data_IF_967443644814
#
_entry.id   IF_967443644814
#
_cell.length_a   1.000
_cell.length_b   1.000
_cell.length_c   1.000
_cell.angle_alpha   90.00
_cell.angle_beta   90.00
_cell.angle_gamma   90.00
#
_symmetry.space_group_name_H-M   'P 1'
#
loop_
_entity.id
_entity.type
_entity.pdbx_description
1 polymer ?
#
# COMPACT_ATOMS: atom_id res chain seq x y z
N UNK A 1 -17.81 7.72 -6.52
CA UNK A 1 -16.74 7.37 -6.04
C UNK A 1 -16.48 6.26 -4.63
N UNK A 2 -16.03 4.82 -5.82
CA UNK A 2 -16.55 3.73 -5.33
C UNK A 2 -15.20 2.54 -5.74
N UNK A 3 -14.44 3.28 -6.19
CA UNK A 3 -13.32 2.71 -7.28
C UNK A 3 -12.27 2.15 -6.37
N UNK A 4 -12.04 2.04 -5.02
CA UNK A 4 -11.09 1.53 -4.49
C UNK A 4 -11.34 -0.45 -4.17
N UNK A 5 -12.43 -0.37 -3.94
CA UNK A 5 -12.96 -2.10 -3.96
C UNK A 5 -12.66 -3.05 -4.56
N UNK A 6 -12.63 -2.81 -6.16
CA UNK A 6 -12.27 -3.99 -7.07
C UNK A 6 -10.96 -4.14 -7.31
N UNK A 7 -9.73 -3.22 -7.11
CA UNK A 7 -8.27 -3.25 -7.12
C UNK A 7 -8.06 -4.76 -6.41
N UNK A 8 -8.21 -5.19 -5.59
CA UNK A 8 -7.40 -6.30 -4.61
C UNK A 8 -8.46 -7.32 -4.55
N UNK A 9 -9.45 -7.55 -4.45
CA UNK A 9 -10.70 -8.55 -4.56
C UNK A 9 -10.79 -9.39 -5.81
N UNK A 10 -10.52 -8.10 -6.79
CA UNK A 10 -10.29 -8.85 -8.15
C UNK A 10 -8.62 -9.35 -8.68
N UNK A 11 -8.10 -10.20 -8.09
CA UNK A 11 -6.95 -10.49 -8.69
C UNK A 11 -7.02 -11.80 -8.69
N UNK A 12 -6.18 -12.16 -10.11
CA UNK A 12 -6.53 -13.24 -10.61
C UNK A 12 -6.10 -14.27 -9.82
N UNK A 13 -6.80 -15.65 -10.11
CA UNK A 13 -6.28 -16.94 -9.10
C UNK A 13 -6.02 -17.50 -10.11
N UNK A 14 -5.06 -18.46 -10.04
CA UNK A 14 -4.28 -19.30 -10.20
C UNK A 14 -3.95 -20.46 -9.74
N UNK A 15 -4.25 -21.38 -10.81
CA UNK A 15 -3.63 -22.92 -10.43
C UNK A 15 -2.38 -23.20 -9.77
N UNK A 16 -1.82 -24.03 -9.06
CA UNK A 16 -0.12 -24.07 -9.04
C UNK A 16 0.62 -24.46 -9.95
N UNK A 17 0.15 -24.73 -10.99
CA UNK A 17 1.17 -25.48 -12.27
C UNK A 17 1.29 -23.96 -12.89
N UNK A 18 0.09 -22.92 -12.99
CA UNK A 18 -0.01 -21.83 -13.82
C UNK A 18 0.93 -20.39 -12.76
N UNK A 19 0.58 -20.75 -11.53
CA UNK A 19 1.74 -19.56 -10.34
C UNK A 19 3.09 -19.71 -10.70
N UNK A 20 3.81 -21.39 -10.81
CA UNK A 20 4.93 -21.53 -11.01
C UNK A 20 5.77 -21.26 -12.45
N UNK A 21 4.88 -21.04 -13.12
CA UNK A 21 5.18 -21.38 -14.58
C UNK A 21 5.20 -19.44 -14.63
N UNK A 22 4.20 -18.49 -14.10
CA UNK A 22 4.54 -16.94 -14.32
C UNK A 22 5.42 -16.90 -13.11
N UNK A 23 5.54 -17.12 -11.77
CA UNK A 23 6.86 -17.05 -11.36
C UNK A 23 7.91 -17.12 -11.53
N UNK A 24 8.06 -18.39 -12.11
CA UNK A 24 9.94 -18.98 -12.96
C UNK A 24 9.69 -17.30 -14.09
N UNK A 25 9.29 -16.53 -14.59
CA UNK A 25 9.90 -15.71 -15.51
C UNK A 25 10.57 -14.93 -14.56
N UNK A 26 11.76 -14.58 -14.67
CA UNK A 26 12.78 -14.03 -14.00
C UNK A 26 12.70 -11.93 -15.10
N UNK A 27 12.30 -11.91 -16.35
CA UNK A 27 12.48 -10.87 -17.01
C UNK A 27 11.39 -10.61 -17.44
N UNK A 28 11.19 -9.01 -17.76
CA UNK A 28 10.51 -8.46 -18.51
C UNK A 28 11.13 -7.44 -19.55
N UNK A 29 10.67 -7.29 -20.45
CA UNK A 29 11.08 -6.34 -22.04
C UNK A 29 10.04 -5.15 -21.80
N UNK A 30 10.50 -4.01 -21.12
CA UNK A 30 9.43 -2.98 -21.28
C UNK A 30 9.89 -2.11 -22.57
N UNK A 31 8.96 -1.35 -23.14
CA UNK A 31 9.18 -0.68 -24.09
C UNK A 31 8.84 0.56 -23.79
N UNK A 32 9.65 1.84 -24.17
CA UNK A 32 10.26 2.55 -25.01
C UNK A 32 11.61 2.84 -25.18
N UNK A 33 12.60 1.96 -24.26
CA UNK A 33 13.92 2.20 -24.50
C UNK A 33 14.73 0.53 -24.53
N UNK A 34 13.67 -0.35 -24.77
CA UNK A 34 13.98 -1.20 -24.82
C UNK A 34 15.07 -2.00 -23.65
N UNK A 35 15.01 -1.49 -22.12
CA UNK A 35 15.32 -1.97 -21.35
C UNK A 35 14.65 -3.00 -20.79
N UNK A 36 15.78 -4.15 -20.51
CA UNK A 36 14.93 -5.53 -20.17
C UNK A 36 15.41 -5.47 -18.11
N UNK A 37 14.28 -5.25 -17.46
CA UNK A 37 13.92 -5.37 -16.00
C UNK A 37 14.37 -6.78 -15.84
N UNK A 38 14.60 -6.92 -14.50
CA UNK A 38 14.34 -8.52 -13.72
C UNK A 38 13.05 -8.13 -12.72
N UNK A 39 12.35 -8.74 -12.75
CA UNK A 39 11.13 -8.77 -11.92
C UNK A 39 11.65 -8.60 -9.97
N UNK A 40 12.73 -9.13 -9.87
CA UNK A 40 13.75 -9.45 -8.69
C UNK A 40 13.98 -8.14 -7.74
N UNK A 41 14.22 -7.06 -9.30
CA UNK A 41 14.99 -5.40 -8.96
C UNK A 41 13.61 -4.80 -8.29
N UNK A 42 12.35 -5.27 -8.07
CA UNK A 42 11.21 -4.63 -7.46
C UNK A 42 10.66 -5.48 -6.54
N UNK A 43 10.41 -6.67 -7.03
CA UNK A 43 9.27 -8.01 -6.48
C UNK A 43 10.32 -8.41 -5.03
N UNK A 44 10.24 -8.38 -4.38
CA UNK A 44 10.86 -9.21 -3.03
C UNK A 44 9.84 -10.23 -3.00
N UNK A 45 11.76 -11.63 -3.19
CA UNK A 45 11.39 -13.22 -2.58
C UNK A 45 10.66 -13.71 -1.95
N UNK A 46 10.64 -12.95 -0.64
CA UNK A 46 9.81 -12.85 0.45
C UNK A 46 8.58 -13.05 0.42
N UNK A 47 8.04 -12.50 -0.63
CA UNK A 47 5.94 -12.24 -1.03
C UNK A 47 5.94 -13.42 -1.36
N UNK A 48 4.56 -13.64 -0.72
CA UNK A 48 4.20 -15.31 -1.03
C UNK A 48 3.66 -15.11 -2.64
N UNK A 49 4.05 -16.49 -3.69
CA UNK A 49 4.27 -16.49 -4.70
C UNK A 49 2.74 -16.25 -5.21
N UNK A 50 1.34 -15.73 -5.22
CA UNK A 50 0.58 -15.58 -5.31
C UNK A 50 0.59 -13.99 -5.39
N UNK A 51 1.32 -13.35 -4.44
CA UNK A 51 1.36 -11.62 -4.32
C UNK A 51 2.52 -11.61 -5.73
N UNK A 52 3.89 -11.86 -5.38
CA UNK A 52 4.47 -12.04 -6.73
C UNK A 52 4.28 -12.64 -8.07
N UNK A 53 3.36 -13.31 -8.23
CA UNK A 53 2.55 -13.08 -9.95
C UNK A 53 1.11 -12.21 -9.75
N UNK A 54 0.83 -12.08 -9.03
CA UNK A 54 0.03 -10.73 -9.18
C UNK A 54 0.53 -9.45 -9.62
N UNK A 55 1.74 -8.77 -9.08
CA UNK A 55 2.17 -7.83 -9.18
C UNK A 55 3.26 -8.07 -10.35
N UNK A 56 3.44 -9.01 -10.85
CA UNK A 56 4.48 -9.42 -12.22
C UNK A 56 3.06 -9.45 -13.29
N UNK A 57 2.16 -9.40 -13.08
CA UNK A 57 0.72 -9.59 -13.96
C UNK A 57 0.58 -8.15 -14.50
N UNK A 58 0.35 -7.21 -13.16
CA UNK A 58 0.16 -5.90 -13.14
C UNK A 58 0.99 -4.96 -13.44
N UNK A 59 2.37 -4.98 -13.39
CA UNK A 59 3.54 -4.23 -14.26
C UNK A 59 3.31 -4.80 -15.71
N UNK A 60 3.38 -6.00 -16.14
CA UNK A 60 3.28 -5.96 -17.57
C UNK A 60 1.81 -5.57 -18.19
N UNK A 61 0.18 -5.37 -17.25
CA UNK A 61 -0.71 -4.63 -17.68
C UNK A 61 -0.45 -3.19 -18.60
N UNK A 62 -0.94 -2.99 -19.92
CA UNK A 62 -0.98 -1.31 -20.21
C UNK A 62 -1.75 -0.49 -19.17
N UNK A 63 -1.00 0.50 -18.50
CA UNK A 63 -2.02 1.82 -18.25
C UNK A 63 -3.34 2.18 -18.34
N UNK A 64 -4.44 2.33 -18.27
CA UNK A 64 -5.79 2.83 -18.93
C UNK A 64 -5.26 4.31 -19.25
N UNK A 65 -5.49 4.70 -20.54
CA UNK A 65 -5.80 6.40 -21.21
C UNK A 65 -6.08 7.47 -20.46
N UNK A 66 -7.33 6.69 -19.31
CA UNK A 66 -7.63 7.89 -17.94
C UNK A 66 -6.11 7.82 -16.94
N UNK A 67 -6.17 7.04 -16.53
CA UNK A 67 -5.01 7.04 -15.49
C UNK A 67 -3.64 8.16 -15.95
N UNK A 68 -3.45 7.64 -17.51
CA UNK A 68 -2.17 8.51 -18.20
C UNK A 68 -2.90 10.34 -18.60
N UNK A 69 -4.04 10.64 -18.27
CA UNK A 69 -4.77 12.14 -18.35
C UNK A 69 -4.37 12.74 -16.97
N UNK A 70 -4.06 11.75 -16.05
CA UNK A 70 -4.22 12.65 -14.72
C UNK A 70 -2.99 12.06 -13.60
N UNK A 71 -2.50 13.17 -12.75
CA UNK A 71 -1.63 13.29 -11.87
C UNK A 71 -2.59 13.35 -10.87
N UNK A 72 -2.03 12.79 -9.66
CA UNK A 72 -2.20 12.34 -8.52
C UNK A 72 -1.43 12.20 -6.98
N UNK A 73 -1.95 12.09 -5.78
CA UNK A 73 -0.33 11.76 -5.03
C UNK A 73 -1.07 10.36 -4.13
N UNK A 74 0.31 9.63 -3.35
CA UNK A 74 -0.21 8.72 -2.88
C UNK A 74 -0.40 9.90 -0.94
N UNK A 75 -1.19 9.14 -0.20
CA UNK A 75 -1.10 9.82 0.84
C UNK A 75 -0.62 8.71 1.99
N UNK A 76 -0.26 8.46 3.32
CA UNK A 76 -0.25 7.89 4.31
C UNK A 76 -0.49 8.09 5.54
N UNK A 77 -1.50 7.94 6.22
CA UNK A 77 -2.40 7.82 7.51
C UNK A 77 -1.59 6.73 9.06
N UNK A 78 -1.27 7.62 9.77
CA UNK A 78 -1.56 6.53 11.09
C UNK A 78 -2.60 6.35 11.63
N UNK A 79 -3.43 5.88 12.16
CA UNK A 79 -4.75 5.74 12.85
C UNK A 79 -4.81 5.41 13.87
N UNK A 80 -5.09 6.90 14.48
CA UNK A 80 -4.69 6.63 16.49
C UNK A 80 -6.46 6.35 16.70
N UNK A 81 -6.59 5.49 17.71
CA UNK A 81 -7.67 5.14 18.28
C UNK A 81 -8.33 6.24 18.61
N UNK A 82 -9.25 7.06 18.62
CA UNK A 82 -9.83 7.61 19.76
C UNK A 82 -9.95 7.11 21.36
N UNK A 83 -9.50 7.55 22.13
CA UNK A 83 -9.42 6.76 23.60
C UNK A 83 -10.91 6.87 23.93
N UNK A 84 -11.80 6.05 23.95
CA UNK A 84 -13.13 6.38 24.34
C UNK A 84 -13.13 5.86 26.33
N UNK A 85 -13.76 7.31 26.97
CA UNK A 85 -13.21 7.34 28.27
C UNK A 85 -13.77 6.04 29.26
N UNK A 86 -14.75 5.08 28.26
CA UNK A 86 -15.05 3.61 28.64
C UNK A 86 -14.17 2.77 28.77
N UNK A 87 -12.69 2.61 27.99
CA UNK A 87 -12.23 1.42 27.54
C UNK A 87 -10.74 1.73 27.84
N UNK A 88 -10.32 1.15 29.26
CA UNK A 88 -9.40 1.05 30.04
C UNK A 88 -8.31 0.02 29.34
N UNK A 89 -7.96 0.06 28.45
CA UNK A 89 -7.08 -1.01 27.85
C UNK A 89 -6.14 -1.00 26.29
N UNK A 90 -5.87 0.23 25.67
CA UNK A 90 -5.84 -0.26 24.20
C UNK A 90 -4.34 1.05 24.25
N UNK A 91 -3.61 1.06 25.02
CA UNK A 91 -2.69 1.68 24.81
C UNK A 91 -1.47 0.57 24.69
N UNK A 92 -1.12 0.08 24.05
CA UNK A 92 0.51 -0.93 23.94
C UNK A 92 0.28 -2.08 22.74
N UNK A 93 -0.70 -2.38 21.80
CA UNK A 93 -0.37 -3.39 20.92
C UNK A 93 0.98 -2.90 20.19
N UNK A 94 2.09 -3.24 19.84
CA UNK A 94 2.92 -2.57 19.71
C UNK A 94 3.35 -2.72 18.31
N UNK A 95 1.82 -2.37 17.42
CA UNK A 95 1.59 -2.43 16.10
C UNK A 95 1.04 -0.98 15.70
N UNK A 96 1.10 -0.61 14.92
CA UNK A 96 0.49 0.96 14.17
C UNK A 96 -0.08 0.02 12.98
N UNK A 97 -1.48 0.85 12.39
CA UNK A 97 -2.52 0.83 11.60
C UNK A 97 -2.30 2.02 10.85
N UNK A 98 -1.96 1.55 9.85
CA UNK A 98 -1.44 2.49 8.09
C UNK A 98 -2.50 2.42 7.35
N UNK A 99 -3.45 3.79 6.75
CA UNK A 99 -4.11 3.74 5.75
C UNK A 99 -3.31 4.40 4.77
N UNK A 100 -3.22 3.60 3.70
CA UNK A 100 -2.70 4.30 2.47
C UNK A 100 -3.52 4.83 1.53
N UNK A 101 -3.94 5.53 0.38
CA UNK A 101 -4.51 5.54 -0.43
C UNK A 101 -4.05 6.70 -1.48
N UNK A 102 -4.56 6.91 -2.76
CA UNK A 102 -4.53 8.22 -3.65
C UNK A 102 -5.35 9.64 -3.47
N UNK A 103 -5.38 10.73 -3.86
CA UNK A 103 -5.74 11.69 -3.68
C UNK A 103 -5.06 13.01 -5.36
N UNK A 104 -5.82 13.52 -5.61
CA UNK A 104 -5.63 14.94 -6.07
C UNK A 104 -5.48 15.40 -5.34
N UNK A 105 -6.03 15.55 -3.98
CA UNK A 105 -6.08 16.62 -2.77
C UNK A 105 -5.51 15.92 -1.94
N UNK A 106 -4.86 15.53 -1.26
CA UNK A 106 -4.80 15.02 -0.14
C UNK A 106 -5.13 15.58 1.46
N UNK A 107 -5.12 17.00 1.86
CA UNK A 107 -5.20 17.75 2.51
C UNK A 107 -6.69 17.69 2.74
N UNK A 108 -7.60 18.03 1.46
CA UNK A 108 -9.10 18.11 1.37
C UNK A 108 -9.61 16.34 2.03
N UNK A 109 -8.96 15.37 1.18
CA UNK A 109 -8.89 14.20 2.38
C UNK A 109 -8.64 13.66 3.55
N UNK A 110 -7.63 14.19 4.04
CA UNK A 110 -7.89 14.33 5.44
C UNK A 110 -9.07 14.63 6.20
N UNK A 111 -9.61 15.57 5.76
CA UNK A 111 -10.92 16.20 6.50
C UNK A 111 -11.72 15.55 6.20
N UNK A 112 -12.18 15.22 4.60
CA UNK A 112 -13.09 13.74 4.64
C UNK A 112 -12.99 13.08 5.20
N UNK A 113 -11.33 11.96 5.49
CA UNK A 113 -11.25 11.07 6.45
C UNK A 113 -11.94 11.11 8.06
N UNK A 114 -11.93 12.20 8.74
CA UNK A 114 -12.37 12.40 10.24
C UNK A 114 -13.70 12.70 10.02
N UNK A 115 -14.31 12.98 8.81
CA UNK A 115 -15.92 12.96 9.07
C UNK A 115 -16.33 11.68 8.62
N UNK A 116 -15.70 10.57 7.51
CA UNK A 116 -16.23 9.56 7.58
C UNK A 116 -16.26 8.63 8.46
N UNK A 117 -14.83 8.79 9.02
CA UNK A 117 -14.16 7.81 10.11
C UNK A 117 -14.44 8.04 11.33
N UNK A 118 -15.22 9.07 12.09
CA UNK A 118 -14.64 9.24 13.73
C UNK A 118 -13.88 8.79 14.64
N UNK A 119 -13.55 7.65 14.42
CA UNK A 119 -13.64 6.57 15.66
C UNK A 119 -12.06 6.63 15.70
N UNK A 120 -11.57 6.72 14.53
CA UNK A 120 -9.87 6.94 14.77
C UNK A 120 -9.30 8.21 14.02
N UNK A 121 -8.45 8.59 14.72
CA UNK A 121 -7.79 10.16 14.51
C UNK A 121 -6.82 9.86 13.18
N UNK A 122 -7.22 10.61 12.17
CA UNK A 122 -5.53 10.19 10.78
C UNK A 122 -4.29 11.27 11.24
N UNK A 123 -3.48 10.54 11.32
CA UNK A 123 -1.97 10.93 11.68
C UNK A 123 -1.62 11.22 10.07
N UNK A 124 -0.85 12.86 9.46
CA UNK A 124 -0.53 11.84 8.45
C UNK A 124 1.04 11.73 8.57
N UNK A 125 1.61 10.60 7.96
CA UNK A 125 2.92 9.85 7.96
C UNK A 125 3.65 10.72 6.64
N UNK A 126 3.00 10.79 5.36
CA UNK A 126 4.06 11.45 4.21
C UNK A 126 2.56 11.60 3.12
N UNK A 127 2.76 12.20 2.05
CA UNK A 127 2.04 12.72 1.27
C UNK A 127 3.32 12.39 0.36
N UNK A 128 3.30 11.76 -0.89
CA UNK A 128 3.84 11.10 -1.75
C UNK A 128 3.67 11.38 -3.53
N UNK A 129 4.39 12.56 -4.22
CA UNK A 129 5.66 12.48 -4.20
C UNK A 129 6.48 13.46 -2.70
N UNK A 130 7.47 12.83 -2.52
CA UNK A 130 7.96 13.45 -1.53
C UNK A 130 9.14 13.95 -2.19
N UNK A 131 8.85 15.75 -1.95
CA UNK A 131 9.43 16.57 -2.54
C UNK A 131 10.78 17.25 -1.75
N UNK A 132 11.37 16.18 -1.14
CA UNK A 132 12.45 15.20 -0.47
C UNK A 132 13.51 14.91 -1.40
N UNK A 133 14.43 15.97 -1.99
CA UNK A 133 15.47 14.89 -3.09
C UNK A 133 16.15 14.30 -2.06
N UNK A 134 16.94 13.59 -2.47
CA UNK A 134 18.11 12.15 -1.21
C UNK A 134 19.39 13.05 -1.35
N UNK A 135 19.20 14.21 -1.91
CA UNK A 135 20.44 14.86 -2.82
C UNK A 135 20.75 16.22 -1.39
N UNK A 136 19.48 16.66 -0.93
CA UNK A 136 19.61 17.70 0.29
C UNK A 136 19.66 16.73 1.41
N UNK A 137 20.75 16.79 1.81
CA UNK A 137 21.30 16.20 3.16
C UNK A 137 20.83 16.81 4.51
N UNK A 138 19.69 17.68 3.91
CA UNK A 138 18.91 18.10 5.08
C UNK A 138 17.45 16.74 5.73
N UNK A 139 17.72 16.16 6.86
CA UNK A 139 16.71 15.50 7.48
C UNK A 139 15.60 16.42 8.20
N UNK A 140 14.96 17.10 7.34
CA UNK A 140 13.95 18.01 7.40
C UNK A 140 12.77 17.18 7.33
N UNK A 141 12.83 16.28 8.37
CA UNK A 141 11.38 15.25 8.63
C UNK A 141 10.27 16.19 8.66
N UNK A 142 9.45 16.52 7.66
CA UNK A 142 8.10 17.53 7.43
C UNK A 142 7.43 17.12 8.39
N UNK A 143 6.96 18.07 9.22
CA UNK A 143 6.26 17.99 10.64
C UNK A 143 4.78 18.18 9.76
N UNK A 144 4.29 17.04 9.71
CA UNK A 144 2.74 17.76 8.81
C UNK A 144 1.72 17.92 10.02
N UNK A 145 1.79 19.26 10.70
CA UNK A 145 0.86 19.59 11.49
C UNK A 145 -0.23 20.33 10.62
N UNK A 146 -1.72 19.44 10.84
CA UNK A 146 -2.81 19.81 10.43
C UNK A 146 -2.87 21.40 10.24
N UNK A 147 -2.65 21.59 9.33
CA UNK A 147 -3.18 22.85 8.37
C UNK A 147 -1.61 23.56 7.88
N UNK A 148 -0.97 23.05 7.58
CA UNK A 148 0.63 23.68 7.70
C UNK A 148 1.00 23.12 6.33
N UNK A 149 0.48 21.61 5.53
CA UNK A 149 0.86 20.67 4.86
C UNK A 149 0.90 21.33 3.69
N UNK A 150 2.54 21.83 3.53
CA UNK A 150 2.96 21.87 2.08
C UNK A 150 3.57 20.89 1.05
N UNK A 151 2.55 20.80 0.25
CA UNK A 151 2.81 20.18 -0.92
C UNK A 151 3.71 20.52 -2.20
N UNK A 152 5.13 20.32 -1.81
CA UNK A 152 6.15 21.29 -2.55
C UNK A 152 6.11 20.61 -4.31
N UNK A 153 5.84 19.21 -4.27
CA UNK A 153 6.24 18.69 -5.68
C UNK A 153 4.14 18.41 -6.00
N UNK A 154 4.09 18.50 -7.61
CA UNK A 154 3.04 18.27 -8.10
C UNK A 154 3.00 16.36 -8.38
N UNK A 155 2.08 15.89 -8.21
CA UNK A 155 1.88 14.86 -8.19
C UNK A 155 1.93 14.45 -9.56
N UNK A 156 1.95 12.75 -9.63
CA UNK A 156 2.46 12.76 -10.68
C UNK A 156 1.73 11.01 -11.58
N UNK A 157 1.32 11.40 -12.84
CA UNK A 157 0.84 10.23 -13.42
C UNK A 157 1.24 8.91 -13.28
N UNK A 158 0.07 8.10 -13.46
CA UNK A 158 -0.04 6.93 -13.17
C UNK A 158 -0.43 6.58 -11.71
N UNK A 159 -0.62 7.31 -10.98
CA UNK A 159 -0.95 7.26 -9.57
C UNK A 159 -1.99 6.09 -8.75
N UNK A 160 -3.02 5.69 -9.41
CA UNK A 160 -3.93 4.45 -9.50
C UNK A 160 -3.13 3.70 -9.55
N UNK A 161 -2.36 3.41 -10.21
CA UNK A 161 -1.31 2.50 -10.60
C UNK A 161 -0.20 2.06 -9.83
N UNK A 162 -0.04 3.30 -9.18
CA UNK A 162 1.06 3.42 -8.14
C UNK A 162 0.68 2.76 -6.87
N UNK A 163 -0.99 3.17 -6.44
CA UNK A 163 -1.54 3.04 -5.09
C UNK A 163 -1.78 1.39 -5.06
N UNK A 164 -2.20 0.95 -6.57
CA UNK A 164 -2.64 -0.52 -6.71
C UNK A 164 -1.36 -1.33 -5.91
N UNK A 165 -0.08 -1.57 -6.55
CA UNK A 165 1.14 -1.40 -6.38
C UNK A 165 1.52 -1.53 -4.90
N UNK A 166 1.57 -0.83 -4.36
CA UNK A 166 1.50 -0.65 -3.01
C UNK A 166 0.23 -1.13 -1.87
N UNK A 167 -0.72 -1.61 -2.95
CA UNK A 167 -1.80 -1.88 -1.76
C UNK A 167 -1.36 -3.73 -1.88
N UNK A 168 -1.10 -3.78 -3.39
CA UNK A 168 -0.79 -5.82 -3.21
C UNK A 168 0.05 -6.10 -2.08
N UNK A 169 1.30 -5.26 -2.54
CA UNK A 169 2.64 -5.52 -1.76
C UNK A 169 2.59 -5.69 -0.05
N UNK A 170 1.70 -4.38 0.41
CA UNK A 170 1.91 -4.11 1.59
C UNK A 170 0.32 -4.90 2.69
N UNK A 171 -0.58 -4.90 1.35
CA UNK A 171 -1.49 -6.41 2.03
C UNK A 171 -0.62 -7.89 2.44
N UNK A 172 0.44 -7.91 1.23
CA UNK A 172 0.98 -9.09 1.77
C UNK A 172 1.62 -9.23 3.19
N UNK A 173 2.65 -8.23 3.53
CA UNK A 173 3.54 -7.45 4.12
C UNK A 173 2.75 -7.51 5.91
N UNK A 174 1.98 -7.42 5.77
CA UNK A 174 1.25 -6.86 6.62
C UNK A 174 0.51 -8.16 7.27
N UNK A 175 0.18 -9.27 6.29
CA UNK A 175 -0.40 -10.47 6.57
C UNK A 175 0.82 -11.34 7.14
N UNK A 176 1.55 -11.36 6.89
CA UNK A 176 3.02 -11.96 7.22
C UNK A 176 3.58 -11.42 8.25
N UNK A 177 3.79 -10.49 8.56
CA UNK A 177 4.15 -9.70 10.21
C UNK A 177 2.66 -10.44 11.55
N UNK A 178 1.54 -9.99 10.92
CA UNK A 178 0.26 -10.97 11.34
C UNK A 178 0.81 -12.42 11.88
N UNK A 179 1.05 -12.97 11.35
CA UNK A 179 1.50 -14.40 11.23
C UNK A 179 2.72 -14.81 12.18
N UNK A 180 3.80 -13.78 11.23
CA UNK A 180 4.84 -14.01 13.06
C UNK A 180 4.89 -14.02 14.41
N UNK A 181 3.52 -12.59 14.55
CA UNK A 181 3.31 -12.48 15.78
C UNK A 181 2.23 -14.05 16.66
N UNK A 182 1.37 -14.29 15.96
CA UNK A 182 0.21 -15.48 16.12
C UNK A 182 0.95 -16.25 16.74
N UNK A 183 2.30 -16.74 16.65
CA UNK A 183 3.13 -18.13 17.45
C UNK A 183 2.33 -19.49 16.51
N UNK A 184 1.46 -19.06 15.89
CA UNK A 184 0.60 -20.66 15.21
C UNK A 184 1.98 -21.48 14.30
N UNK A 185 2.17 -21.91 14.86
CA UNK A 185 3.07 -23.01 13.83
C UNK A 185 1.83 -23.76 12.82
N UNK A 186 1.78 -24.22 11.84
CA UNK A 186 1.49 -24.84 11.14
C UNK A 186 1.11 -26.17 11.14
N UNK A 187 0.38 -26.29 11.82
CA UNK A 187 -0.25 -27.67 12.37
C UNK A 187 -0.10 -28.93 10.86
N UNK A 188 0.23 -29.54 10.48
CA UNK A 188 0.75 -30.57 9.60
C UNK A 188 -0.48 -31.12 9.16
N UNK A 189 -1.09 -31.25 9.36
CA UNK A 189 -2.66 -31.85 9.50
C UNK A 189 -4.27 -31.13 8.93
N UNK A 190 -4.01 -29.71 8.75
CA UNK A 190 -4.87 -29.40 8.17
C UNK A 190 -4.69 -28.62 6.84
N UNK A 191 -5.55 -28.68 6.01
CA UNK A 191 -5.38 -27.80 5.05
C UNK A 191 -5.79 -26.44 4.81
N UNK A 192 -4.10 -25.65 4.69
CA UNK A 192 -4.10 -24.69 4.70
C UNK A 192 -5.29 -23.94 4.13
N UNK A 193 -5.86 -22.84 4.65
CA UNK A 193 -7.05 -22.45 4.43
C UNK A 193 -6.78 -21.63 3.57
N UNK A 194 -6.95 -20.84 2.34
CA UNK A 194 -6.63 -20.42 0.81
C UNK A 194 -7.66 -19.41 1.40
N UNK A 195 -8.45 -18.96 2.86
CA UNK A 195 -8.92 -17.47 3.30
C UNK A 195 -8.04 -16.63 3.19
N UNK A 196 -8.23 -15.58 2.45
CA UNK A 196 -7.79 -14.15 2.86
C UNK A 196 -8.74 -14.12 3.88
N UNK A 197 -8.15 -13.30 4.67
CA UNK A 197 -8.81 -12.67 6.39
C UNK A 197 -9.84 -11.77 5.87
N UNK A 198 -10.99 -12.37 6.60
CA UNK A 198 -12.01 -11.78 6.23
C UNK A 198 -12.26 -10.44 6.26
N UNK A 199 -12.06 -9.18 6.30
CA UNK A 199 -12.05 -7.49 6.70
C UNK A 199 -13.36 -7.49 7.05
N UNK A 200 -13.58 -7.17 8.28
CA UNK A 200 -14.83 -6.58 8.78
C UNK A 200 -15.39 -5.55 8.19
N UNK A 201 -16.39 -4.72 8.81
CA UNK A 201 -16.93 -3.70 7.68
C UNK A 201 -16.72 -2.52 9.12
N UNK A 202 -16.05 -1.44 8.48
CA UNK A 202 -16.39 -0.54 9.74
C UNK A 202 -17.33 0.32 10.47
N UNK A 203 -16.90 0.56 11.62
CA UNK A 203 -18.36 0.31 12.45
C UNK A 203 -18.74 1.72 12.40
N UNK A 204 -18.04 2.81 11.70
CA UNK A 204 -18.35 4.27 11.56
C UNK A 204 -18.74 4.23 9.90
N UNK A 205 -18.45 3.86 8.94
CA UNK A 205 -19.08 4.09 7.62
C UNK A 205 -19.78 2.57 6.90
N UNK A 206 -19.53 2.04 7.74
CA UNK A 206 -19.90 0.55 7.39
C UNK A 206 -19.42 -0.26 5.98
N UNK A 207 -18.55 0.23 5.29
CA UNK A 207 -17.60 -0.01 4.28
C UNK A 207 -16.00 -1.09 4.75
N UNK A 208 -15.70 -2.03 3.86
CA UNK A 208 -14.69 -3.27 4.23
C UNK A 208 -13.70 -1.47 3.80
N UNK A 209 -12.65 -1.37 4.46
CA UNK A 209 -11.62 -0.99 4.10
C UNK A 209 -11.03 -1.76 4.06
N UNK A 210 -9.95 -2.41 2.35
CA UNK A 210 -9.01 -2.97 1.84
C UNK A 210 -7.63 -2.22 1.87
N UNK A 211 -7.35 -0.72 2.86
CA UNK A 211 -6.35 0.15 2.14
C UNK A 211 -6.05 0.57 3.58
N UNK A 212 -6.50 -0.28 5.21
CA UNK A 212 -5.80 0.01 6.10
C UNK A 212 -5.14 -1.23 6.64
N UNK A 213 -3.89 -1.32 7.02
CA UNK A 213 -3.01 -2.41 7.32
C UNK A 213 -2.50 -2.11 8.98
N UNK A 214 -2.28 -3.30 9.55
CA UNK A 214 -2.27 -3.11 10.61
C UNK A 214 -0.20 -3.76 10.97
N UNK A 215 0.63 -3.11 10.84
CA UNK A 215 1.92 -3.40 10.96
C UNK A 215 2.76 -3.51 12.43
N UNK A 216 4.29 -3.49 12.83
CA UNK A 216 4.73 -3.71 13.64
C UNK A 216 5.46 -2.09 13.82
N UNK A 217 5.56 -1.59 14.72
CA UNK A 217 6.10 -0.24 15.31
C UNK A 217 6.88 -0.36 15.05
N UNK A 218 7.08 1.47 14.07
CA UNK A 218 7.95 1.81 13.35
C UNK A 218 8.55 0.73 11.63
N UNK A 219 7.70 0.02 11.30
CA UNK A 219 7.27 -0.15 9.91
C UNK A 219 7.16 0.57 9.13
N UNK A 220 6.05 1.91 9.13
CA UNK A 220 6.53 2.92 8.51
C UNK A 220 7.72 3.42 7.98
N UNK A 221 8.68 3.53 8.24
CA UNK A 221 9.86 3.79 7.94
C UNK A 221 11.27 2.88 6.91
N UNK A 222 10.78 1.76 7.87
CA UNK A 222 11.24 0.56 7.20
C UNK A 222 10.51 -0.36 5.54
N UNK A 223 9.59 -0.32 5.53
CA UNK A 223 9.08 -0.69 4.64
C UNK A 223 7.98 0.06 4.14
N UNK A 224 6.91 0.19 4.64
CA UNK A 224 5.85 1.08 4.08
C UNK A 224 6.25 2.12 3.19
N UNK A 225 6.86 3.50 3.75
CA UNK A 225 7.82 4.40 3.14
C UNK A 225 8.57 3.79 1.82
N UNK A 226 9.43 2.95 1.76
CA UNK A 226 10.55 2.61 0.90
C UNK A 226 9.30 1.54 -0.07
N UNK A 227 8.61 0.95 0.26
CA UNK A 227 7.46 0.15 -0.43
C UNK A 227 7.09 1.51 -1.60
N UNK A 228 6.30 2.51 -1.06
CA UNK A 228 5.63 3.36 -1.66
C UNK A 228 6.80 4.21 -2.81
N UNK A 229 7.89 4.88 -2.21
CA UNK A 229 9.01 5.55 -2.93
C UNK A 229 9.32 4.21 -4.53
N UNK A 230 9.51 3.22 -4.20
CA UNK A 230 9.32 2.21 -4.72
C UNK A 230 8.59 2.08 -6.20
N UNK A 231 7.66 1.36 -5.59
CA UNK A 231 6.59 1.88 -7.15
C UNK A 231 5.80 3.25 -7.58
N UNK A 232 6.58 4.21 -6.84
CA UNK A 232 6.74 5.60 -7.85
C UNK A 232 8.21 5.84 -8.69
N UNK A 233 9.10 5.20 -8.33
CA UNK A 233 10.60 4.79 -9.53
C UNK A 233 9.81 3.82 -10.23
N UNK A 234 9.21 2.77 -10.17
CA UNK A 234 8.99 2.22 -11.18
C UNK A 234 7.61 2.91 -12.29
N UNK A 235 6.75 4.00 -11.79
CA UNK A 235 5.45 3.98 -11.89
C UNK A 235 5.92 5.49 -13.20
N UNK A 236 7.23 6.22 -12.71
CA UNK A 236 7.79 7.11 -13.11
C UNK A 236 8.90 6.23 -14.34
N UNK A 237 9.26 5.58 -14.17
CA UNK A 237 10.20 4.49 -15.12
C UNK A 237 9.38 4.24 -16.05
N UNK A 238 7.90 3.80 -15.83
CA UNK A 238 7.79 2.58 -16.79
C UNK A 238 6.74 3.30 -17.70
N UNK A 239 6.16 4.62 -17.56
CA UNK A 239 5.08 5.20 -18.26
C UNK A 239 4.90 6.96 -18.24
N UNK A 240 6.30 7.09 -17.92
CA UNK A 240 6.48 8.63 -18.09
C UNK A 240 7.44 8.61 -19.08
#
# INVERSE_FOLDING_TARGET
>A
TSDSIDGLENLPRYCGTHLRKIDSQAEIFMGRGGTLIKFDDYISKDLPQTVRVNLKNEMIRRPTQRDSLSTGYIYCYELIPKKNPSSSSEGSSGTSQLKIGRSKNPVIRHSQWSSQCPSKSPIIRGIFPDGTSEEDGSDNRRVYLNGTIGISEPGIRFHERWEKFCLIELAAWSDLQKSNRSNCQPSSDSPRPQHTPRRNACKDCGKVHCEIFEFDQGSYERLVRPTILKWEKWCRFAYD
#
